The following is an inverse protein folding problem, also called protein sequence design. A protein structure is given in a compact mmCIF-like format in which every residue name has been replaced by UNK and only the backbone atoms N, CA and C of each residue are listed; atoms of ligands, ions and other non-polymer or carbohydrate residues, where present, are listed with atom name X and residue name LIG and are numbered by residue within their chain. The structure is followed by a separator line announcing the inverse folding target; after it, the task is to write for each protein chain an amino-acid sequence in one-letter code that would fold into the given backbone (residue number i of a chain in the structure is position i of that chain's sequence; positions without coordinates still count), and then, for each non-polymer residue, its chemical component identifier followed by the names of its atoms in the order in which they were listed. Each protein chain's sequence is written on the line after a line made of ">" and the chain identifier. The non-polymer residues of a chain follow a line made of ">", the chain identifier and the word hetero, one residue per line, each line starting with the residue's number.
data_IF_587349145567
#
_entry.id   IF_587349145567
#
_cell.length_a   1.000
_cell.length_b   1.000
_cell.length_c   1.000
_cell.angle_alpha   90.00
_cell.angle_beta   90.00
_cell.angle_gamma   90.00
#
_symmetry.space_group_name_H-M   'P 1'
#
loop_
_entity.id
_entity.type
_entity.pdbx_description
1 polymer ?
#
# COMPACT_ATOMS: atom_id res chain seq x y z
N UNK A 1 -3.90 -0.66 -7.77
CA UNK A 1 -3.37 -0.75 -9.43
C UNK A 1 -1.77 -0.80 -8.80
N UNK A 2 -1.68 -1.60 -9.77
CA UNK A 2 0.28 -2.25 -9.82
C UNK A 2 0.73 -2.42 -10.90
N UNK A 3 2.18 -2.12 -10.65
CA UNK A 3 3.13 -2.64 -12.06
C UNK A 3 4.25 -3.09 -11.90
N UNK A 4 4.93 -3.67 -12.47
CA UNK A 4 6.43 -4.05 -12.20
C UNK A 4 6.85 -3.21 -12.36
N UNK A 5 8.29 -2.74 -11.66
CA UNK A 5 9.18 -2.21 -11.70
C UNK A 5 9.98 -1.97 -13.23
N UNK A 6 10.18 -3.11 -14.18
CA UNK A 6 10.63 -3.29 -15.38
C UNK A 6 9.64 -3.45 -16.49
N UNK A 7 8.31 -3.24 -16.09
CA UNK A 7 7.28 -3.04 -17.13
C UNK A 7 6.92 -1.43 -17.20
N UNK A 8 7.31 -0.30 -15.99
CA UNK A 8 7.13 0.93 -15.78
C UNK A 8 7.40 1.56 -16.94
N UNK A 9 6.74 2.12 -18.07
CA UNK A 9 7.16 2.86 -18.94
C UNK A 9 8.18 3.85 -19.30
N UNK A 10 9.11 3.57 -20.07
CA UNK A 10 10.09 4.30 -20.19
C UNK A 10 10.02 5.77 -20.86
N UNK A 11 10.34 7.05 -19.96
CA UNK A 11 10.17 8.37 -20.89
C UNK A 11 11.50 9.00 -21.26
N UNK A 12 12.44 8.41 -20.51
CA UNK A 12 13.89 9.23 -21.04
C UNK A 12 14.79 8.01 -21.18
N UNK A 13 15.43 7.68 -22.33
CA UNK A 13 16.85 6.98 -22.26
C UNK A 13 17.81 7.66 -23.09
N UNK A 14 19.17 7.50 -22.39
CA UNK A 14 20.03 8.17 -22.76
C UNK A 14 21.84 7.30 -22.50
N UNK A 15 22.46 8.21 -22.97
CA UNK A 15 23.53 6.58 -22.54
C UNK A 15 24.02 7.36 -21.48
N UNK A 16 23.65 6.06 -20.15
CA UNK A 16 23.85 5.81 -18.61
C UNK A 16 22.77 6.16 -18.09
N UNK A 17 21.26 6.24 -18.54
CA UNK A 17 20.44 6.23 -17.87
C UNK A 17 19.13 5.92 -18.29
N UNK A 18 18.16 5.49 -17.94
CA UNK A 18 16.66 5.28 -17.96
C UNK A 18 16.11 5.48 -17.17
N UNK A 19 15.06 6.61 -17.44
CA UNK A 19 14.10 6.74 -16.63
C UNK A 19 12.87 6.84 -17.15
N UNK A 20 12.06 5.62 -15.44
CA UNK A 20 10.76 5.03 -15.89
C UNK A 20 9.69 6.09 -14.99
N UNK A 21 8.74 6.05 -15.56
CA UNK A 21 7.56 6.71 -15.03
C UNK A 21 6.13 6.52 -15.46
N UNK A 22 5.21 5.53 -14.03
CA UNK A 22 3.75 5.56 -14.39
C UNK A 22 2.98 6.88 -13.95
N UNK A 23 2.53 7.60 -15.21
CA UNK A 23 1.06 8.37 -14.83
C UNK A 23 0.37 8.03 -14.60
N UNK A 24 -0.86 9.16 -13.83
CA UNK A 24 -2.25 8.36 -13.56
C UNK A 24 -2.29 7.16 -12.06
N UNK A 25 -0.84 7.21 -11.31
CA UNK A 25 -1.15 6.26 -10.17
C UNK A 25 -1.27 7.05 -9.25
N UNK A 26 -2.94 7.11 -8.93
CA UNK A 26 -3.09 7.85 -7.41
C UNK A 26 -3.51 9.21 -7.52
N UNK A 27 -3.90 10.16 -6.52
CA UNK A 27 -3.87 11.18 -6.04
C UNK A 27 -4.17 11.46 -5.15
N UNK A 28 -3.09 12.40 -4.92
CA UNK A 28 -2.78 13.31 -3.38
C UNK A 28 -3.64 14.30 -3.00
N UNK A 29 -4.23 15.23 -3.74
CA UNK A 29 -5.04 16.33 -3.92
C UNK A 29 -5.85 16.09 -2.67
N UNK A 30 -5.94 17.06 -1.77
CA UNK A 30 -6.74 17.52 -0.61
C UNK A 30 -6.14 16.72 0.61
N UNK A 31 -4.94 15.94 0.36
CA UNK A 31 -4.37 15.50 1.73
C UNK A 31 -3.38 16.04 2.20
N UNK A 32 -2.60 15.87 3.36
CA UNK A 32 -1.73 16.89 4.34
C UNK A 32 -0.43 16.76 4.14
N UNK A 33 0.16 16.26 5.01
CA UNK A 33 1.79 15.83 4.68
C UNK A 33 1.84 14.88 4.35
N UNK A 34 2.62 13.77 4.00
CA UNK A 34 2.98 12.24 3.53
C UNK A 34 4.01 11.99 4.57
N UNK A 35 4.06 10.21 4.66
CA UNK A 35 4.80 9.72 5.79
C UNK A 35 5.43 9.40 4.65
N UNK A 36 6.54 9.01 4.95
CA UNK A 36 7.58 7.35 4.61
C UNK A 36 7.55 6.44 5.41
N UNK A 37 7.39 5.14 4.88
CA UNK A 37 6.95 4.17 5.99
C UNK A 37 7.53 2.86 5.79
N UNK A 38 8.01 1.93 6.58
CA UNK A 38 8.93 0.63 5.75
C UNK A 38 8.07 -0.16 6.96
N UNK A 39 7.54 -1.54 6.31
CA UNK A 39 6.52 -2.65 7.02
C UNK A 39 7.43 -3.78 6.95
N UNK A 40 7.22 -4.53 7.96
CA UNK A 40 7.81 -6.36 7.82
C UNK A 40 6.44 -6.74 8.17
N UNK A 41 6.20 -7.89 7.61
CA UNK A 41 4.97 -8.82 7.57
C UNK A 41 5.18 -9.96 6.98
N UNK A 42 4.54 -10.92 8.26
CA UNK A 42 4.65 -12.13 8.25
C UNK A 42 3.50 -13.04 6.97
N UNK A 43 3.82 -13.64 7.00
CA UNK A 43 3.20 -15.02 6.23
C UNK A 43 1.79 -15.24 7.15
N UNK A 44 0.77 -14.98 6.20
CA UNK A 44 -0.71 -15.07 7.18
C UNK A 44 -0.61 -13.93 7.90
N UNK A 45 -0.58 -13.08 8.15
CA UNK A 45 -1.00 -11.83 8.86
C UNK A 45 -2.46 -11.09 7.80
N UNK A 46 -3.70 -10.80 8.71
CA UNK A 46 -4.72 -10.64 8.53
C UNK A 46 -4.97 -9.42 8.61
N UNK A 47 -5.30 -8.09 7.99
CA UNK A 47 -5.87 -6.47 9.19
C UNK A 47 -7.26 -6.52 9.21
N UNK A 48 -8.01 -7.73 8.34
CA UNK A 48 -9.16 -7.97 8.59
C UNK A 48 -9.56 -7.58 10.38
N UNK A 49 -9.53 -8.18 11.15
CA UNK A 49 -9.63 -8.41 12.63
C UNK A 49 -9.51 -6.93 13.04
N UNK A 50 -8.19 -6.18 12.70
CA UNK A 50 -7.24 -5.16 13.62
C UNK A 50 -8.35 -3.77 12.86
N UNK A 51 -8.99 -3.46 11.50
CA UNK A 51 -9.93 -2.57 11.30
C UNK A 51 -11.36 -2.64 11.62
N UNK A 52 -11.62 -3.70 12.51
CA UNK A 52 -13.27 -3.94 12.74
C UNK A 52 -13.12 -2.24 13.67
N UNK A 53 -13.96 -1.54 13.60
CA UNK A 53 -15.11 -0.14 14.07
C UNK A 53 -14.14 0.45 13.16
N UNK A 54 -13.36 0.56 12.08
CA UNK A 54 -13.09 2.17 11.84
C UNK A 54 -14.36 1.92 10.14
N UNK A 55 -14.36 3.12 9.76
CA UNK A 55 -15.47 3.45 8.45
C UNK A 55 -14.84 2.30 7.72
N UNK A 56 -16.22 1.32 6.99
CA UNK A 56 -16.58 0.34 6.53
C UNK A 56 -15.87 -0.69 7.03
N UNK A 57 -14.97 -1.07 8.26
CA UNK A 57 -13.76 -1.70 8.43
C UNK A 57 -12.59 -2.17 7.94
N UNK A 58 -11.92 -0.89 7.11
CA UNK A 58 -10.65 -0.84 6.05
C UNK A 58 -10.50 0.07 6.31
N UNK A 59 -9.11 0.01 6.11
CA UNK A 59 -8.10 1.13 5.61
C UNK A 59 -8.53 2.54 5.03
N UNK A 60 -8.61 3.68 5.48
CA UNK A 60 -9.43 4.66 4.84
C UNK A 60 -8.04 5.82 3.96
N UNK A 61 -6.83 5.23 4.53
CA UNK A 61 -5.75 5.52 4.31
C UNK A 61 -5.46 5.32 2.83
N UNK A 62 -4.96 6.32 1.81
CA UNK A 62 -4.49 5.57 0.45
C UNK A 62 -2.79 5.81 0.59
N UNK A 63 -2.43 4.62 0.09
CA UNK A 63 -1.55 4.43 0.01
C UNK A 63 -0.67 3.73 -1.35
N UNK A 64 0.66 4.65 -1.58
CA UNK A 64 1.61 4.26 -2.65
C UNK A 64 3.00 3.14 -2.10
N UNK A 65 3.38 2.83 -3.14
CA UNK A 65 4.58 1.97 -2.42
C UNK A 65 5.21 1.30 -3.30
N UNK A 66 6.40 0.20 -2.96
CA UNK A 66 7.21 -0.64 -3.75
C UNK A 66 7.14 -2.29 -2.57
N UNK A 67 6.95 -3.05 -3.65
CA UNK A 67 7.00 -4.48 -3.04
C UNK A 67 8.79 -4.60 -3.21
N UNK A 68 9.50 -5.00 -1.91
CA UNK A 68 11.23 -4.93 -1.78
C UNK A 68 11.05 -6.70 -1.92
N UNK A 69 10.18 -7.39 -1.06
CA UNK A 69 10.26 -9.22 -1.19
C UNK A 69 8.75 -9.17 -0.78
N UNK A 70 8.54 -10.54 -1.16
CA UNK A 70 7.54 -11.33 -0.51
C UNK A 70 5.84 -10.96 -1.59
N UNK A 71 4.68 -11.34 -1.16
CA UNK A 71 3.21 -11.09 -1.83
C UNK A 71 2.36 -10.58 -0.92
N UNK A 72 1.92 -9.58 -1.35
CA UNK A 72 0.39 -9.21 -0.34
C UNK A 72 -0.54 -9.27 -1.31
N UNK A 73 -2.29 -9.38 -0.47
CA UNK A 73 -3.20 -8.94 -1.35
C UNK A 73 -4.01 -7.76 -0.82
N UNK A 74 -4.40 -6.96 -1.60
CA UNK A 74 -5.35 -6.63 -0.73
C UNK A 74 -6.80 -6.38 -1.51
N UNK A 75 -8.03 -6.34 -0.56
CA UNK A 75 -9.27 -6.59 -0.71
C UNK A 75 -9.78 -5.47 -0.70
N UNK A 76 -10.26 -4.58 -1.59
CA UNK A 76 -11.47 -3.41 -1.30
C UNK A 76 -12.67 -3.41 -1.13
N UNK A 77 -13.51 -2.67 -0.88
CA UNK A 77 -15.07 -2.38 -0.05
C UNK A 77 -15.90 -3.63 -0.85
N UNK A 78 -15.54 -3.07 -2.38
CA UNK A 78 -16.61 -4.18 -3.36
C UNK A 78 -16.36 -5.79 -3.31
N UNK A 79 -14.86 -6.06 -2.33
CA UNK A 79 -14.40 -7.18 -2.69
C UNK A 79 -13.29 -7.74 -3.69
N UNK A 80 -12.97 -7.09 -4.51
CA UNK A 80 -12.02 -7.12 -6.07
C UNK A 80 -10.92 -7.16 -5.30
N UNK A 81 -10.05 -8.03 -5.58
CA UNK A 81 -8.56 -8.13 -4.91
C UNK A 81 -7.96 -8.29 -5.61
N UNK A 82 -6.63 -7.55 -5.40
CA UNK A 82 -5.59 -7.37 -6.05
C UNK A 82 -4.22 -8.07 -5.23
N UNK A 83 -3.63 -8.35 -5.76
CA UNK A 83 -2.69 -9.04 -5.73
C UNK A 83 -0.62 -8.18 -6.28
N UNK A 84 -0.21 -8.22 -5.67
CA UNK A 84 1.48 -7.10 -5.23
C UNK A 84 2.63 -8.16 -4.88
N UNK A 85 3.59 -8.19 -5.87
CA UNK A 85 4.59 -8.95 -5.76
C UNK A 85 5.89 -8.39 -5.24
N UNK A 86 7.04 -9.20 -5.15
CA UNK A 86 8.23 -8.12 -5.05
C UNK A 86 8.55 -7.62 -6.41
N UNK A 87 9.11 -6.43 -6.67
CA UNK A 87 9.58 -5.82 -7.63
C UNK A 87 8.41 -4.74 -8.18
N UNK A 88 7.06 -4.88 -8.01
CA UNK A 88 5.71 -4.33 -7.96
C UNK A 88 5.84 -2.67 -7.20
N UNK A 89 5.29 -1.61 -8.21
CA UNK A 89 4.89 -0.54 -8.02
C UNK A 89 3.51 -0.93 -7.44
N UNK A 90 2.87 -0.23 -6.30
CA UNK A 90 1.55 -0.05 -6.23
C UNK A 90 0.80 1.18 -5.81
N UNK A 91 -0.55 1.36 -6.16
CA UNK A 91 -1.02 2.51 -5.24
C UNK A 91 -2.64 1.34 -4.65
N UNK A 92 -3.10 1.77 -3.58
CA UNK A 92 -3.91 1.09 -2.90
C UNK A 92 -4.79 2.51 -2.73
N UNK A 93 -6.35 2.94 -3.27
CA UNK A 93 -6.84 3.45 -2.63
C UNK A 93 -7.76 3.53 -1.67
N UNK A 94 -8.51 4.52 -0.78
CA UNK A 94 -9.11 4.36 0.27
C UNK A 94 -10.14 3.22 0.01
N UNK A 95 -10.60 2.19 1.38
CA UNK A 95 -11.37 1.73 1.45
C UNK A 95 -10.84 -0.23 1.20
N UNK A 96 -9.85 -0.64 1.71
CA UNK A 96 -9.18 -1.98 1.39
C UNK A 96 -8.63 -2.73 2.81
N UNK A 97 -8.56 -3.67 3.00
CA UNK A 97 -7.96 -4.71 3.93
C UNK A 97 -6.59 -5.12 2.99
N UNK A 98 -5.70 -5.76 3.69
CA UNK A 98 -4.06 -6.51 3.52
C UNK A 98 -4.19 -7.80 3.67
N UNK A 99 -4.26 -8.80 2.78
CA UNK A 99 -3.43 -10.01 3.67
C UNK A 99 -2.06 -10.61 3.55
N UNK A 100 -1.15 -11.08 3.68
CA UNK A 100 0.27 -11.39 3.42
C UNK A 100 0.59 -12.31 3.19
N UNK A 101 0.65 -12.65 1.72
CA UNK A 101 0.07 -13.97 1.39
C UNK A 101 1.65 -15.33 1.76
N UNK A 102 2.83 -14.30 1.50
CA UNK A 102 4.08 -14.69 1.91
C UNK A 102 4.90 -13.22 2.47
N UNK A 103 5.50 -13.75 3.52
CA UNK A 103 6.71 -12.73 4.32
C UNK A 103 6.98 -11.64 3.24
N UNK A 104 6.79 -10.50 3.65
CA UNK A 104 6.86 -9.19 2.95
C UNK A 104 7.43 -7.93 3.39
N UNK A 105 7.77 -7.10 2.78
CA UNK A 105 8.69 -5.85 3.15
C UNK A 105 8.42 -4.88 1.60
N UNK A 106 7.67 -3.68 2.43
CA UNK A 106 7.69 -3.13 1.54
C UNK A 106 7.91 -1.55 2.20
N UNK A 107 8.38 -1.24 0.82
CA UNK A 107 8.32 0.81 1.90
C UNK A 107 6.96 1.69 1.09
N UNK A 108 6.39 2.14 1.95
CA UNK A 108 5.30 3.06 1.44
C UNK A 108 4.62 4.28 1.75
N UNK A 109 4.31 5.30 1.05
CA UNK A 109 3.94 6.47 1.50
C UNK A 109 2.39 6.84 1.42
N UNK A 110 2.01 7.50 2.46
CA UNK A 110 0.75 7.68 2.67
C UNK A 110 0.31 9.27 3.52
N UNK A 111 -0.74 9.94 3.01
CA UNK A 111 -0.96 10.84 3.65
C UNK A 111 -0.86 10.72 5.52
N UNK A 112 0.08 11.28 6.07
CA UNK A 112 0.19 11.25 7.38
C UNK A 112 -0.90 11.25 8.49
N UNK A 113 -1.83 12.14 8.36
CA UNK A 113 -2.60 12.18 9.30
C UNK A 113 -4.16 11.00 8.99
N UNK A 114 -4.24 11.03 7.81
CA UNK A 114 -5.56 9.56 7.94
C UNK A 114 -4.73 8.14 8.00
N UNK A 115 -3.67 7.92 7.76
CA UNK A 115 -2.82 6.65 8.55
C UNK A 115 -2.23 6.67 9.82
N UNK A 116 -2.18 7.62 10.46
CA UNK A 116 -1.48 7.62 11.49
C UNK A 116 -3.32 7.27 12.46
N UNK A 117 -4.33 8.12 12.06
CA UNK A 117 -5.65 7.33 12.34
C UNK A 117 -5.76 6.13 12.34
N UNK A 118 -5.48 5.56 11.53
CA UNK A 118 -5.39 4.23 11.37
C UNK A 118 -4.74 2.89 12.13
N UNK A 119 -2.86 3.61 12.06
CA UNK A 119 -2.47 2.98 13.40
C UNK A 119 -2.66 3.08 14.62
N UNK A 120 -3.00 4.31 14.65
CA UNK A 120 -3.52 4.37 16.28
C UNK A 120 -4.31 3.40 16.69
N UNK A 121 -5.76 3.62 16.03
CA UNK A 121 -7.00 2.21 15.67
C UNK A 121 -6.46 0.86 16.10
N UNK A 122 -5.53 0.80 15.60
CA UNK A 122 -4.91 -1.12 15.42
C UNK A 122 -4.05 -0.78 16.85
N UNK A 123 -3.33 -0.26 16.93
CA UNK A 123 -2.99 0.32 18.26
C UNK A 123 -4.00 -0.51 19.35
N UNK A 124 -4.50 0.68 19.59
CA UNK A 124 -5.84 0.03 20.51
C UNK A 124 -6.66 -1.07 20.79
N UNK A 125 -6.63 -1.72 19.20
CA UNK A 125 -7.10 -3.31 19.12
C UNK A 125 -6.09 -4.30 19.29
N UNK A 126 -5.21 -4.04 19.66
CA UNK A 126 -4.04 -4.72 20.10
C UNK A 126 -4.19 -4.26 22.14
N UNK A 127 -4.81 -3.84 22.40
CA UNK A 127 -3.80 -3.65 23.79
C UNK A 127 -4.82 -4.15 24.91
N UNK A 128 -5.98 -5.02 24.46
CA UNK A 128 -6.50 -5.82 25.49
C UNK A 128 -7.65 -4.95 26.61
#
# INVERSE_FOLDING_TARGET
>A
MRVAKDQVDVRLAIPGATVRQRMEFGDASGYGKISGEYFTLAAGVDTTPLFQGLEGNLCQSPHWGFVLRGQLTTTDAAGAEETVNADDLFYWPPGHNVRVDADAEIVMFSPQHEHSTVIDHMIEMTRG
#
